data_IF_481176450272
#
_entry.id   IF_481176450272
#
_cell.length_a   1.000
_cell.length_b   1.000
_cell.length_c   1.000
_cell.angle_alpha   90.00
_cell.angle_beta   90.00
_cell.angle_gamma   90.00
#
_symmetry.space_group_name_H-M   'P 1'
#
loop_
_entity.id
_entity.type
_entity.pdbx_description
1 polymer ?
#
# COMPACT_ATOMS: atom_id res chain seq x y z
N UNK A 1 -0.60 1.82 10.14
CA UNK A 1 -2.01 2.90 9.56
C UNK A 1 -1.53 3.77 8.69
N UNK A 2 -2.76 4.15 7.87
CA UNK A 2 -2.54 4.57 6.99
C UNK A 2 -3.53 6.18 6.77
N UNK A 3 -3.39 7.43 5.53
CA UNK A 3 -3.72 7.94 6.16
C UNK A 3 -4.27 8.57 4.49
N UNK A 4 -4.12 7.85 3.60
CA UNK A 4 -4.40 7.80 2.14
C UNK A 4 -5.81 8.69 1.56
N UNK A 5 -6.54 8.22 2.36
CA UNK A 5 -7.95 8.62 2.39
C UNK A 5 -8.51 8.92 3.87
N UNK A 6 -9.28 10.37 4.01
CA UNK A 6 -9.76 10.64 5.02
C UNK A 6 -10.87 11.38 4.86
N UNK A 7 -12.32 10.92 4.91
CA UNK A 7 -13.45 11.07 5.20
C UNK A 7 -13.91 12.17 6.47
N UNK A 8 -13.93 13.33 6.25
CA UNK A 8 -14.27 14.41 7.02
C UNK A 8 -15.45 15.28 7.40
N UNK A 9 -16.82 15.16 8.15
CA UNK A 9 -17.36 16.18 8.81
C UNK A 9 -16.85 17.02 8.84
N UNK A 10 -16.90 18.61 7.91
CA UNK A 10 -16.37 19.91 8.35
C UNK A 10 -16.80 20.36 9.55
N UNK A 11 -18.01 20.45 9.70
CA UNK A 11 -18.66 20.95 10.95
C UNK A 11 -18.14 20.93 12.17
N UNK A 12 -17.77 19.41 12.37
CA UNK A 12 -17.83 18.70 13.17
C UNK A 12 -16.20 18.62 14.08
N UNK A 13 -15.36 18.58 13.01
CA UNK A 13 -13.83 18.18 13.02
C UNK A 13 -12.99 19.00 12.47
N UNK A 14 -13.57 20.28 12.14
CA UNK A 14 -12.23 21.10 11.81
C UNK A 14 -11.46 21.86 12.64
N UNK A 15 -11.74 21.93 14.17
CA UNK A 15 -11.39 22.18 14.85
C UNK A 15 -9.41 21.14 15.12
N UNK A 16 -9.78 20.00 15.07
CA UNK A 16 -8.96 18.95 15.48
C UNK A 16 -8.06 18.53 13.80
N UNK A 17 -8.39 19.55 12.78
CA UNK A 17 -7.38 19.30 11.43
C UNK A 17 -6.80 20.71 12.07
N UNK A 18 -7.38 21.55 12.51
CA UNK A 18 -6.19 22.73 12.88
C UNK A 18 -5.16 22.96 13.80
N UNK A 19 -5.55 21.33 14.93
CA UNK A 19 -4.73 21.16 15.85
C UNK A 19 -3.79 20.05 15.15
N UNK A 20 -4.12 19.80 14.22
CA UNK A 20 -3.38 18.72 13.53
C UNK A 20 -1.96 19.36 12.92
N UNK A 21 -2.29 20.43 11.96
CA UNK A 21 -1.79 21.42 11.21
C UNK A 21 -0.75 22.51 12.47
N UNK A 22 -1.29 22.61 13.21
CA UNK A 22 -0.35 23.56 14.66
C UNK A 22 0.42 22.34 15.24
N UNK A 23 0.68 21.38 15.20
CA UNK A 23 1.19 20.01 15.50
C UNK A 23 2.14 19.66 14.19
N UNK A 24 1.70 19.77 13.08
CA UNK A 24 2.94 19.65 12.06
C UNK A 24 4.30 21.30 12.11
N UNK A 25 3.96 22.24 12.44
CA UNK A 25 4.44 23.28 12.25
C UNK A 25 5.47 23.23 13.10
N UNK A 26 5.33 22.57 14.12
CA UNK A 26 5.97 22.56 15.45
C UNK A 26 6.88 21.12 15.37
N UNK A 27 8.25 21.52 15.25
CA UNK A 27 9.67 20.33 15.12
C UNK A 27 9.00 19.41 16.49
N UNK A 28 8.82 19.55 17.33
CA UNK A 28 8.73 19.01 18.45
C UNK A 28 7.97 17.63 18.57
N UNK A 29 6.76 18.10 17.83
CA UNK A 29 5.74 17.25 17.51
C UNK A 29 5.66 16.83 16.36
N UNK A 30 5.92 17.45 15.08
CA UNK A 30 6.96 16.42 13.71
C UNK A 30 7.76 16.31 13.50
N UNK A 31 8.93 16.22 14.19
CA UNK A 31 9.98 15.07 14.10
C UNK A 31 9.78 13.90 13.95
N UNK A 32 9.09 13.47 15.22
CA UNK A 32 9.26 11.83 15.43
C UNK A 32 8.19 11.17 14.75
N UNK A 33 7.33 11.61 13.55
CA UNK A 33 6.39 10.72 13.11
C UNK A 33 6.28 11.15 11.85
N UNK A 34 5.88 10.23 10.95
CA UNK A 34 5.62 10.65 8.98
C UNK A 34 4.79 12.20 9.05
N UNK A 35 4.59 12.47 9.75
CA UNK A 35 3.74 13.82 9.90
C UNK A 35 2.48 13.99 9.40
N UNK A 36 1.85 13.07 8.51
CA UNK A 36 0.49 13.71 7.70
C UNK A 36 -0.31 12.82 8.96
N UNK A 37 -0.10 10.86 8.38
CA UNK A 37 -0.65 10.43 9.17
C UNK A 37 -0.96 10.02 10.49
N UNK A 38 -0.08 10.20 11.55
CA UNK A 38 0.07 10.64 12.81
C UNK A 38 -0.60 11.68 13.48
N UNK A 39 -0.78 12.84 13.02
CA UNK A 39 -1.04 13.87 13.53
C UNK A 39 -2.46 14.41 12.71
N UNK A 40 -3.22 14.00 11.89
CA UNK A 40 -4.42 14.25 11.76
C UNK A 40 -5.65 13.09 13.06
N UNK A 41 -5.43 12.16 13.15
CA UNK A 41 -6.16 11.59 14.64
C UNK A 41 -5.38 11.88 15.74
N UNK A 42 -4.34 12.31 15.81
CA UNK A 42 -3.99 13.13 16.79
C UNK A 42 -4.28 14.47 17.04
N UNK A 43 -4.57 15.41 16.16
CA UNK A 43 -4.81 16.56 16.12
C UNK A 43 -6.74 16.73 16.56
N UNK A 44 -7.68 15.48 16.06
CA UNK A 44 -8.78 15.11 16.70
C UNK A 44 -8.70 14.99 18.15
N UNK A 45 -8.08 14.59 18.71
CA UNK A 45 -8.24 13.90 19.63
C UNK A 45 -7.44 14.99 20.72
N UNK A 46 -6.81 15.92 21.00
CA UNK A 46 -6.35 16.93 21.01
C UNK A 46 -7.30 18.27 21.30
N UNK A 47 -8.07 17.64 20.11
CA UNK A 47 -9.29 19.32 20.25
C UNK A 47 -10.87 18.53 21.20
N UNK A 48 -10.14 17.30 21.83
CA UNK A 48 -11.55 16.73 22.37
C UNK A 48 -12.55 15.97 21.13
N UNK A 49 -12.39 15.72 20.10
CA UNK A 49 -13.25 15.26 18.92
C UNK A 49 -12.69 13.88 18.84
N UNK A 50 -13.58 12.88 19.81
CA UNK A 50 -13.02 11.46 19.34
C UNK A 50 -13.76 10.59 18.50
N UNK A 51 -15.15 11.27 18.14
CA UNK A 51 -15.79 10.69 17.15
C UNK A 51 -15.48 10.72 15.69
N UNK A 52 -14.29 9.62 15.36
CA UNK A 52 -13.76 9.16 14.59
C UNK A 52 -13.01 7.82 14.51
N UNK A 53 -13.11 7.14 13.52
CA UNK A 53 -13.09 5.64 13.38
C UNK A 53 -11.64 5.68 12.12
N UNK A 54 -11.44 3.92 12.73
CA UNK A 54 -10.24 3.67 11.63
C UNK A 54 -11.29 2.35 10.39
N UNK A 55 -11.05 2.09 9.47
CA UNK A 55 -11.40 1.43 9.03
C UNK A 55 -10.78 -0.15 9.37
N UNK A 56 -12.14 -0.65 9.38
CA UNK A 56 -12.34 -2.19 10.13
C UNK A 56 -11.05 -3.21 9.08
N UNK A 57 -11.32 -3.40 8.25
CA UNK A 57 -10.48 -3.70 7.13
C UNK A 57 -8.79 -3.21 7.31
N UNK A 58 -7.27 -4.00 7.48
CA UNK A 58 -6.65 -3.63 7.74
C UNK A 58 -6.29 -3.62 6.09
N UNK A 59 -4.87 -2.90 5.73
CA UNK A 59 -4.26 -2.43 4.36
C UNK A 59 -4.16 -3.39 4.07
N UNK A 60 -4.34 -3.83 2.54
CA UNK A 60 -3.76 -5.04 1.76
C UNK A 60 -2.91 -4.69 0.55
N UNK A 61 -2.02 -5.54 0.29
CA UNK A 61 -1.31 -5.79 -1.13
C UNK A 61 -2.10 -6.25 -2.21
N UNK A 62 -1.93 -5.48 -3.35
CA UNK A 62 -2.92 -5.93 -4.36
C UNK A 62 -1.51 -6.10 -5.58
N UNK A 63 -2.04 -7.30 -6.15
CA UNK A 63 -0.86 -7.65 -7.55
C UNK A 63 -1.28 -9.10 -7.71
N UNK A 64 -0.51 -10.10 -7.95
CA UNK A 64 -0.45 -11.08 -8.15
C UNK A 64 -0.45 -12.37 -7.01
N UNK A 65 -1.00 -13.30 -7.08
CA UNK A 65 -0.36 -14.32 -5.93
C UNK A 65 0.74 -15.37 -5.93
N UNK A 66 1.88 -14.84 -5.59
CA UNK A 66 2.42 -16.07 -5.50
C UNK A 66 2.30 -17.46 -4.60
N UNK A 67 1.88 -18.66 -4.72
CA UNK A 67 1.79 -19.87 -4.02
C UNK A 67 3.09 -20.48 -3.50
N UNK A 68 3.38 -20.40 -2.52
CA UNK A 68 4.76 -21.72 -2.26
C UNK A 68 4.07 -22.43 -1.09
N UNK A 69 3.51 -23.58 -1.58
CA UNK A 69 3.25 -24.73 -0.20
C UNK A 69 2.08 -24.12 0.42
N UNK A 70 1.71 -24.08 1.20
CA UNK A 70 0.63 -23.40 2.25
C UNK A 70 0.63 -21.79 2.32
N UNK A 71 1.70 -21.39 1.63
CA UNK A 71 2.05 -19.68 1.88
C UNK A 71 1.36 -19.02 0.74
N UNK A 72 0.73 -17.85 1.10
CA UNK A 72 0.24 -17.41 -0.29
C UNK A 72 1.53 -15.71 -0.02
N UNK A 73 1.81 -15.52 -0.67
CA UNK A 73 2.33 -14.36 -0.64
C UNK A 73 1.91 -13.39 -2.34
N UNK A 74 1.97 -12.13 -1.72
CA UNK A 74 1.25 -10.97 -2.54
C UNK A 74 2.21 -9.44 -2.68
N UNK A 75 2.98 -9.31 -3.57
CA UNK A 75 4.04 -8.44 -3.73
C UNK A 75 3.69 -7.20 -4.41
N UNK A 76 3.73 -5.90 -4.40
CA UNK A 76 3.29 -4.82 -4.72
C UNK A 76 4.03 -3.31 -4.23
N UNK A 77 4.44 -2.33 -5.27
CA UNK A 77 4.69 -1.21 -4.64
C UNK A 77 3.14 -0.26 -4.28
N UNK A 78 1.46 -0.99 -4.37
CA UNK A 78 0.32 -0.52 -3.59
C UNK A 78 -0.07 -0.74 -3.05
N UNK A 79 -0.37 -0.35 -2.09
CA UNK A 79 -0.78 -0.63 -0.63
C UNK A 79 -2.87 0.15 -1.27
N UNK A 80 -3.84 -1.17 -0.70
CA UNK A 80 -5.33 -0.79 -1.04
C UNK A 80 -5.97 -1.00 0.38
N UNK A 81 -7.03 -0.34 0.13
CA UNK A 81 -8.13 -0.32 1.24
C UNK A 81 -9.26 -0.55 0.85
N UNK A 82 -10.20 -1.69 1.55
CA UNK A 82 -11.32 -2.37 1.21
C UNK A 82 -12.73 -2.12 2.38
N UNK A 83 -13.22 -1.80 2.03
CA UNK A 83 -14.75 -1.91 2.80
C UNK A 83 -14.74 -3.38 3.51
N UNK A 84 -15.90 -3.50 4.31
CA UNK A 84 -16.52 -4.15 4.62
C UNK A 84 -17.10 -5.50 3.99
N UNK A 85 -17.47 -5.06 2.54
CA UNK A 85 -18.38 -6.22 1.63
C UNK A 85 -17.00 -6.24 0.66
N UNK A 86 -15.43 -5.80 0.79
CA UNK A 86 -14.68 -5.99 -0.40
C UNK A 86 -14.50 -5.21 -1.46
N UNK A 87 -15.34 -4.40 -1.50
CA UNK A 87 -15.44 -3.12 -2.32
C UNK A 87 -13.78 -2.40 -2.16
N UNK A 88 -13.12 -1.92 -3.41
CA UNK A 88 -12.12 -1.06 -3.15
C UNK A 88 -12.69 0.69 -2.77
N UNK A 89 -11.70 0.90 -2.07
CA UNK A 89 -12.14 2.28 -1.24
C UNK A 89 -10.93 3.21 -1.80
N UNK A 90 -9.81 2.36 -1.44
CA UNK A 90 -8.45 3.63 -2.28
C UNK A 90 -7.63 2.61 -2.07
N UNK A 91 -6.68 3.30 -2.99
CA UNK A 91 -5.24 2.84 -3.43
C UNK A 91 -4.04 4.04 -3.41
N UNK A 92 -3.02 3.63 -2.93
CA UNK A 92 -1.69 4.52 -3.17
C UNK A 92 -0.69 3.85 -4.30
N UNK A 93 -0.12 4.57 -4.95
CA UNK A 93 1.40 3.68 -5.66
C UNK A 93 0.82 4.11 -6.97
N UNK A 94 0.42 4.96 -7.53
CA UNK A 94 0.10 5.75 -8.84
C UNK A 94 -0.32 4.43 -9.62
N UNK A 95 -0.84 3.44 -9.58
CA UNK A 95 -1.19 2.81 -10.74
C UNK A 95 -0.24 2.25 -11.45
N UNK A 96 1.13 2.66 -11.46
CA UNK A 96 1.96 2.27 -12.30
C UNK A 96 2.63 0.87 -11.46
N UNK A 97 3.32 0.17 -11.92
CA UNK A 97 4.09 -0.72 -11.52
C UNK A 97 5.45 0.25 -10.65
N UNK A 98 5.97 0.80 -11.20
CA UNK A 98 7.01 1.91 -10.18
C UNK A 98 6.76 3.12 -10.06
N UNK A 99 6.21 3.80 -9.36
CA UNK A 99 6.80 5.43 -9.70
C UNK A 99 7.74 6.29 -9.48
N UNK A 100 8.75 5.43 -9.40
CA UNK A 100 9.99 6.14 -9.15
C UNK A 100 10.60 5.73 -10.88
N UNK A 101 11.38 7.12 -11.47
CA UNK A 101 12.71 7.17 -12.18
C UNK A 101 13.87 6.10 -11.20
N UNK A 102 14.00 5.03 -11.19
CA UNK A 102 14.81 4.28 -10.87
C UNK A 102 15.43 3.00 -11.93
N UNK A 103 15.02 2.55 -12.92
CA UNK A 103 15.37 1.38 -13.77
C UNK A 103 16.84 1.30 -13.36
N UNK A 104 17.38 2.37 -14.40
CA UNK A 104 18.70 1.81 -14.61
C UNK A 104 19.68 1.97 -12.92
N UNK A 105 19.55 2.74 -12.07
CA UNK A 105 19.88 1.96 -10.90
C UNK A 105 19.21 0.93 -10.55
N UNK A 106 18.01 0.57 -10.17
CA UNK A 106 17.72 -0.72 -9.90
C UNK A 106 18.49 -1.75 -10.49
N UNK A 107 18.22 -1.97 -11.66
CA UNK A 107 19.20 -2.48 -12.51
C UNK A 107 20.56 -2.66 -12.51
N UNK A 108 21.31 -1.81 -12.39
CA UNK A 108 22.51 -1.89 -12.03
C UNK A 108 23.24 -2.77 -10.82
N UNK A 109 22.04 -2.24 -9.33
CA UNK A 109 22.39 -2.71 -8.38
C UNK A 109 21.99 -4.09 -8.31
N UNK A 110 20.78 -4.32 -8.38
CA UNK A 110 20.24 -5.44 -8.67
C UNK A 110 20.26 -6.81 -9.32
N UNK A 111 21.18 -8.07 -8.98
CA UNK A 111 21.21 -9.39 -10.06
C UNK A 111 20.23 -10.02 -10.31
N UNK A 112 19.30 -9.92 -9.50
CA UNK A 112 17.72 -10.65 -10.14
C UNK A 112 17.19 -10.15 -11.13
N UNK A 113 17.08 -8.49 -11.34
CA UNK A 113 16.85 -7.93 -11.88
C UNK A 113 17.13 -8.22 -13.66
N UNK A 114 18.58 -8.33 -13.33
CA UNK A 114 18.83 -8.41 -14.79
C UNK A 114 18.78 -9.67 -15.47
N UNK A 115 18.33 -10.75 -14.57
CA UNK A 115 17.97 -12.31 -14.91
C UNK A 115 16.50 -12.20 -15.65
N UNK A 116 15.75 -11.00 -15.14
CA UNK A 116 14.11 -11.34 -15.60
C UNK A 116 14.18 -9.83 -17.03
N UNK A 117 15.08 -9.12 -16.98
CA UNK A 117 14.99 -8.31 -18.00
C UNK A 117 16.52 -8.19 -18.29
N UNK A 118 16.75 -7.80 -19.95
CA UNK A 118 17.65 -7.64 -20.89
C UNK A 118 18.19 -6.16 -20.72
N UNK A 119 17.43 -5.27 -20.34
CA UNK A 119 18.31 -4.09 -20.30
C UNK A 119 17.50 -3.27 -19.49
N UNK A 120 18.42 -1.98 -19.00
CA UNK A 120 17.71 -1.24 -18.37
C UNK A 120 16.20 -0.59 -18.49
N UNK A 121 16.27 -0.08 -19.78
CA UNK A 121 15.30 0.06 -20.63
C UNK A 121 13.94 -0.57 -20.72
N UNK A 122 14.65 -1.91 -20.60
CA UNK A 122 13.08 -2.98 -20.18
C UNK A 122 12.15 -2.69 -18.98
N UNK A 123 12.75 -2.53 -17.88
CA UNK A 123 12.90 -2.77 -16.94
C UNK A 123 11.96 -1.48 -16.81
N UNK A 124 12.48 -0.06 -17.41
CA UNK A 124 11.81 0.93 -17.09
C UNK A 124 10.72 0.98 -18.01
N UNK A 125 10.03 0.20 -18.71
CA UNK A 125 9.08 0.04 -19.59
C UNK A 125 7.98 -0.87 -18.63
N UNK A 126 8.59 -1.63 -18.40
CA UNK A 126 7.92 -2.52 -17.03
C UNK A 126 7.47 -1.51 -16.10
N UNK A 127 8.38 -0.86 -15.21
CA UNK A 127 8.08 0.28 -14.57
C UNK A 127 6.91 1.23 -14.57
N UNK A 128 6.89 1.54 -15.81
CA UNK A 128 5.64 2.74 -16.20
C UNK A 128 4.30 1.91 -16.48
N UNK A 129 4.50 0.81 -17.00
CA UNK A 129 2.93 -0.02 -17.35
C UNK A 129 1.86 -0.33 -15.90
N UNK A 130 0.61 -0.34 -16.45
CA UNK A 130 0.12 -0.02 -15.47
C UNK A 130 0.05 -1.18 -14.91
N UNK A 131 -0.80 -1.21 -13.49
CA UNK A 131 -1.26 -2.75 -12.39
C UNK A 131 -2.09 -3.64 -13.07
N UNK A 132 -1.65 -4.42 -13.45
CA UNK A 132 -3.28 -5.30 -13.69
C UNK A 132 -3.27 -6.38 -12.29
N UNK A 133 -3.89 -5.89 -11.67
CA UNK A 133 -3.95 -6.73 -10.00
C UNK A 133 -4.98 -7.63 -10.12
N UNK A 134 -4.60 -8.96 -9.66
CA UNK A 134 -5.86 -10.12 -10.05
C UNK A 134 -6.32 -10.57 -8.11
N UNK A 135 -5.74 -10.12 -7.30
CA UNK A 135 -6.23 -10.61 -6.20
C UNK A 135 -5.86 -9.32 -5.16
N UNK A 136 -6.49 -8.75 -4.08
CA UNK A 136 -5.86 -8.27 -2.66
C UNK A 136 -5.46 -9.11 -1.70
N UNK A 137 -4.51 -9.09 -0.82
CA UNK A 137 -4.27 -9.78 0.17
C UNK A 137 -4.40 -8.96 1.15
N UNK A 138 -5.13 -8.95 2.72
CA UNK A 138 -5.24 -8.50 3.64
C UNK A 138 -5.01 -9.79 4.73
N UNK A 139 -3.76 -8.69 5.27
CA UNK A 139 -3.18 -9.27 6.58
C UNK A 139 -3.34 -9.08 7.69
N UNK A 140 -4.17 -9.49 8.91
CA UNK A 140 -3.96 -8.77 9.91
C UNK A 140 -2.51 -8.85 10.81
N UNK A 141 -2.62 -7.40 11.59
CA UNK A 141 -0.96 -7.70 12.12
C UNK A 141 -0.88 -8.82 13.06
N UNK A 142 0.29 -9.43 13.32
CA UNK A 142 0.23 -11.03 14.22
C UNK A 142 1.06 -10.58 15.06
N UNK A 143 0.88 -10.90 15.80
CA UNK A 143 1.89 -10.66 17.60
C UNK A 143 3.08 -11.44 17.32
N UNK A 144 3.92 -11.10 16.40
CA UNK A 144 5.48 -12.36 16.09
C UNK A 144 5.97 -12.28 17.30
N UNK A 145 6.31 -13.69 17.87
CA UNK A 145 7.39 -13.84 18.51
C UNK A 145 9.05 -13.45 17.92
N UNK A 146 9.82 -12.94 18.41
CA UNK A 146 11.05 -12.98 17.82
C UNK A 146 11.28 -13.89 16.68
N UNK A 147 11.12 -14.86 17.16
CA UNK A 147 11.46 -15.95 16.29
C UNK A 147 10.17 -16.24 14.55
N UNK A 148 9.06 -15.27 14.32
CA UNK A 148 8.21 -15.57 13.84
C UNK A 148 8.43 -14.34 12.66
N UNK A 149 8.91 -13.50 12.97
CA UNK A 149 9.28 -11.81 12.06
C UNK A 149 9.38 -12.43 10.91
N UNK A 150 9.19 -13.39 9.93
CA UNK A 150 9.26 -13.68 8.51
C UNK A 150 7.71 -13.08 7.70
N UNK A 151 6.29 -13.61 8.96
CA UNK A 151 5.42 -13.62 8.40
C UNK A 151 4.77 -12.06 8.12
N UNK A 152 3.88 -11.65 7.56
CA UNK A 152 3.39 -10.04 7.50
C UNK A 152 4.22 -9.27 6.54
N UNK A 153 3.56 -7.76 6.79
CA UNK A 153 4.55 -7.28 5.47
C UNK A 153 6.10 -7.34 5.92
N UNK A 154 6.41 -6.95 4.26
CA UNK A 154 7.93 -7.43 3.87
C UNK A 154 8.77 -6.35 3.49
N UNK A 155 9.45 -5.26 3.86
CA UNK A 155 10.02 -4.41 2.09
C UNK A 155 10.62 -6.14 1.19
N UNK A 156 10.89 -5.88 0.50
CA UNK A 156 11.76 -6.08 -0.67
C UNK A 156 12.30 -5.73 -1.32
N UNK A 157 13.53 -5.03 -0.91
CA UNK A 157 14.19 -4.22 -1.84
C UNK A 157 15.05 -4.63 -3.37
N UNK A 158 15.30 -5.71 -3.36
CA UNK A 158 15.58 -6.97 -4.85
C UNK A 158 14.51 -6.83 -5.41
N UNK A 159 13.15 -6.64 -5.71
CA UNK A 159 12.64 -6.44 -6.61
C UNK A 159 12.35 -4.86 -7.39
N UNK A 160 13.42 -3.67 -6.86
CA UNK A 160 13.72 -3.17 -7.42
C UNK A 160 12.63 -2.13 -7.21
N UNK A 161 12.84 -0.60 -7.73
CA UNK A 161 11.88 0.54 -7.20
C UNK A 161 12.27 1.55 -6.13
N UNK A 162 13.40 1.70 -6.06
CA UNK A 162 14.39 2.02 -4.54
C UNK A 162 13.85 1.37 -3.37
N UNK A 163 13.20 0.09 -3.85
CA UNK A 163 12.73 -0.77 -2.45
C UNK A 163 11.27 -0.44 -2.35
N UNK A 164 10.81 0.33 -3.31
CA UNK A 164 9.30 0.55 -2.91
C UNK A 164 8.16 -0.73 -2.59
N UNK A 165 9.07 -1.83 -3.20
CA UNK A 165 7.75 -3.28 -3.41
C UNK A 165 7.85 -3.69 -1.52
N UNK A 166 6.62 -3.34 -1.21
CA UNK A 166 6.08 -4.45 -0.18
C UNK A 166 5.30 -5.91 -0.79
N UNK A 167 5.61 -7.01 0.48
CA UNK A 167 5.07 -8.12 0.16
C UNK A 167 4.53 -8.62 1.38
N UNK A 168 3.47 -8.89 1.51
CA UNK A 168 2.53 -9.33 2.62
C UNK A 168 2.37 -10.95 2.20
N UNK A 169 2.65 -11.80 2.98
CA UNK A 169 2.45 -13.46 3.41
C UNK A 169 1.53 -13.79 4.56
N UNK A 170 0.50 -14.47 3.49
CA UNK A 170 -0.59 -15.10 4.39
C UNK A 170 -0.43 -17.62 4.75
N UNK A 171 -0.38 -17.51 5.63
CA UNK A 171 -0.34 -18.75 5.81
C UNK A 171 -1.91 -19.68 5.60
N UNK A 172 -2.27 -20.62 4.87
CA UNK A 172 -3.40 -21.07 4.87
C UNK A 172 -4.63 -21.54 6.17
N UNK A 173 -3.54 -21.25 6.96
CA UNK A 173 -4.36 -21.52 8.19
C UNK A 173 -4.61 -19.93 8.77
N UNK A 174 -4.29 -18.83 8.43
CA UNK A 174 -4.47 -17.86 9.53
C UNK A 174 -5.82 -17.35 9.16
N UNK A 175 -6.80 -17.34 10.29
CA UNK A 175 -8.41 -17.07 10.56
C UNK A 175 -8.63 -15.80 10.39
N UNK A 176 -7.58 -14.60 10.13
CA UNK A 176 -7.91 -13.31 10.26
C UNK A 176 -7.19 -12.68 8.80
N UNK A 177 -6.45 -13.91 7.98
CA UNK A 177 -6.10 -13.10 6.28
C UNK A 177 -7.31 -13.49 5.61
N UNK A 178 -7.50 -12.30 4.56
CA UNK A 178 -8.28 -12.23 3.99
C UNK A 178 -7.95 -12.13 2.42
N UNK A 179 -8.05 -13.31 1.41
CA UNK A 179 -7.68 -12.93 0.05
C UNK A 179 -9.06 -13.02 -1.11
N UNK A 180 -9.19 -11.42 -1.34
CA UNK A 180 -10.00 -10.98 -2.50
C UNK A 180 -9.55 -11.34 -3.95
N UNK A 181 -10.34 -11.86 -4.68
CA UNK A 181 -10.41 -12.46 -5.85
C UNK A 181 -11.05 -11.36 -6.83
N UNK A 182 -10.52 -10.81 -7.46
CA UNK A 182 -11.20 -9.86 -8.38
C UNK A 182 -11.91 -10.68 -9.96
N UNK A 183 -13.01 -10.12 -9.93
CA UNK A 183 -13.94 -10.50 -10.60
C UNK A 183 -13.49 -9.78 -12.02
N UNK A 184 -13.56 -10.34 -13.59
CA UNK A 184 -13.71 -9.78 -14.70
C UNK A 184 -14.11 -8.19 -14.51
N UNK A 185 -15.36 -8.09 -14.42
CA UNK A 185 -16.21 -6.64 -14.18
C UNK A 185 -14.82 -5.68 -13.56
N UNK A 186 -14.73 -5.75 -12.40
CA UNK A 186 -13.86 -4.82 -11.07
C UNK A 186 -12.32 -4.59 -12.29
N UNK A 187 -11.86 -6.07 -12.85
CA UNK A 187 -10.00 -5.93 -13.56
C UNK A 187 -10.38 -5.08 -14.68
N UNK A 188 -11.61 -5.17 -15.19
CA UNK A 188 -11.70 -4.43 -17.05
C UNK A 188 -11.71 -3.15 -16.14
N UNK A 189 -12.64 -2.26 -15.26
CA UNK A 189 -12.49 -0.97 -14.73
C UNK A 189 -11.51 -0.46 -14.17
N UNK A 190 -10.76 -1.52 -13.89
CA UNK A 190 -9.54 -1.04 -12.85
C UNK A 190 -8.34 -1.18 -13.63
N UNK A 191 -8.21 -1.48 -14.88
CA UNK A 191 -7.35 -1.37 -16.08
C UNK A 191 -7.56 -0.36 -16.79
N UNK A 192 -8.93 -0.13 -17.37
CA UNK A 192 -9.10 1.24 -17.42
C UNK A 192 -8.88 2.45 -16.95
N UNK A 193 -9.02 2.49 -15.46
CA UNK A 193 -8.23 3.10 -14.63
C UNK A 193 -6.75 3.80 -14.87
N UNK A 194 -6.45 2.65 -14.77
CA UNK A 194 -5.27 2.52 -14.78
C UNK A 194 -4.03 3.24 -15.93
N UNK A 195 -5.21 2.53 -16.79
CA UNK A 195 -4.02 2.76 -18.48
C UNK A 195 -4.49 4.54 -18.37
N UNK A 196 -5.83 5.18 -18.02
CA UNK A 196 -6.12 6.54 -18.26
C UNK A 196 -4.99 7.01 -17.08
N UNK A 197 -4.92 6.89 -16.06
CA UNK A 197 -3.97 7.32 -15.20
C UNK A 197 -2.11 7.45 -15.31
N UNK A 198 -1.60 6.34 -16.10
CA UNK A 198 -0.96 6.12 -16.37
C UNK A 198 -0.71 6.46 -18.23
N UNK A 199 -1.30 7.23 -18.86
CA UNK A 199 -1.18 7.68 -19.94
C UNK A 199 -0.40 6.79 -20.89
N UNK A 200 -1.37 5.50 -20.80
CA UNK A 200 -1.00 4.32 -21.70
C UNK A 200 -2.11 4.12 -22.46
N UNK A 201 -2.21 4.75 -23.38
CA UNK A 201 -3.28 4.22 -24.75
C UNK A 201 -3.05 3.46 -25.56
#
# INVERSE_FOLDING_TARGET
MESGLVVLNRNHHMTGLLMGCQLNMWDLTSKPVHGDKELFWLGQLLSGQEDFEFANKHAAAIGQVEQSGKIKKVCSTQVAHFDDNGELIWINGGLSTCKKNSACYDYSRFKNLRGNFNSCLSLNSYYQHPIAPKVALITAPKEYSMFQRSLGWKQQPDLGCLGYFWCTHSDSNAENDELIEFNSTFREYFQNLANIWTGVN
#
